data_IF_488865238785
#
_entry.id   IF_488865238785
#
_cell.length_a   1.000
_cell.length_b   1.000
_cell.length_c   1.000
_cell.angle_alpha   90.00
_cell.angle_beta   90.00
_cell.angle_gamma   90.00
#
_symmetry.space_group_name_H-M   'P 1'
#
loop_
_entity.id
_entity.type
_entity.pdbx_description
1 polymer ?
#
# COMPACT_ATOMS: atom_id res chain seq x y z
N UNK A 1 -8.55 -42.08 -3.28
CA UNK A 1 -7.38 -41.47 -4.49
C UNK A 1 -8.00 -40.54 -4.67
N UNK A 2 -8.95 -40.82 -5.05
CA UNK A 2 -9.86 -39.44 -6.17
C UNK A 2 -10.04 -38.35 -5.10
N UNK A 3 -10.17 -38.26 -4.35
CA UNK A 3 -10.22 -37.06 -3.32
C UNK A 3 -9.39 -35.89 -3.44
N UNK A 4 -8.19 -36.85 -3.18
CA UNK A 4 -6.68 -36.07 -3.23
C UNK A 4 -6.58 -34.95 -4.63
N UNK A 5 -7.02 -35.57 -5.56
CA UNK A 5 -6.59 -34.54 -6.67
C UNK A 5 -7.62 -33.74 -6.87
N UNK A 6 -8.97 -33.54 -6.26
CA UNK A 6 -9.45 -32.60 -6.84
C UNK A 6 -9.56 -31.86 -5.30
N UNK A 7 -8.75 -31.85 -4.34
CA UNK A 7 -8.46 -31.39 -3.02
C UNK A 7 -7.50 -29.91 -3.89
N UNK A 8 -6.41 -30.93 -4.87
CA UNK A 8 -4.91 -30.31 -4.92
C UNK A 8 -5.20 -29.10 -6.13
N UNK A 9 -6.56 -29.71 -6.80
CA UNK A 9 -6.68 -29.02 -8.33
C UNK A 9 -7.85 -27.76 -7.10
N UNK A 10 -8.58 -27.83 -6.51
CA UNK A 10 -8.83 -26.30 -5.94
C UNK A 10 -7.81 -26.06 -5.26
N UNK A 11 -6.73 -26.38 -4.49
CA UNK A 11 -5.78 -25.81 -4.26
C UNK A 11 -5.01 -24.55 -5.30
N UNK A 12 -4.94 -25.13 -6.42
CA UNK A 12 -4.14 -25.00 -7.51
C UNK A 12 -5.07 -23.62 -8.27
N UNK A 13 -6.41 -23.93 -8.53
CA UNK A 13 -7.07 -22.63 -8.97
C UNK A 13 -7.75 -21.63 -8.05
N UNK A 14 -7.25 -21.72 -6.47
CA UNK A 14 -7.03 -20.63 -6.32
C UNK A 14 -5.90 -19.60 -6.15
N UNK A 15 -5.85 -18.52 -7.26
CA UNK A 15 -5.06 -17.72 -7.20
C UNK A 15 -4.43 -17.14 -5.75
N UNK A 16 -2.96 -17.12 -5.87
CA UNK A 16 -2.49 -16.56 -4.55
C UNK A 16 -3.06 -15.78 -4.07
N UNK A 17 -3.80 -15.07 -2.91
CA UNK A 17 -4.27 -13.82 -2.31
C UNK A 17 -2.77 -13.49 -1.92
N UNK A 18 -1.57 -13.34 -2.68
CA UNK A 18 -0.61 -12.58 -3.01
C UNK A 18 -1.22 -11.31 -3.48
N UNK A 19 -1.72 -10.49 -2.81
CA UNK A 19 -1.53 -8.55 -3.41
C UNK A 19 0.01 -8.49 -3.94
N UNK A 20 -0.04 -8.32 -5.14
CA UNK A 20 1.04 -7.75 -6.01
C UNK A 20 1.08 -6.37 -5.48
N UNK A 21 1.68 -6.01 -4.17
CA UNK A 21 2.08 -5.00 -3.64
C UNK A 21 3.15 -4.64 -3.22
N UNK A 22 4.21 -3.80 -3.45
CA UNK A 22 4.63 -4.15 -3.30
C UNK A 22 5.83 -4.37 -1.63
N UNK A 23 6.81 -5.28 -2.12
CA UNK A 23 7.77 -5.70 -1.11
C UNK A 23 6.43 -6.43 -0.07
N UNK A 24 7.09 -6.26 1.26
CA UNK A 24 5.86 -6.43 2.19
C UNK A 24 4.52 -5.86 2.47
N UNK A 25 4.16 -5.29 1.26
CA UNK A 25 2.84 -4.10 1.32
C UNK A 25 1.47 -5.05 1.61
N UNK A 26 0.46 -4.34 1.70
CA UNK A 26 -0.34 -5.25 1.68
C UNK A 26 -2.09 -4.45 1.20
N UNK A 27 -2.34 -4.56 0.30
CA UNK A 27 -3.71 -4.33 -0.56
C UNK A 27 -5.05 -4.40 1.20
N UNK A 28 -4.79 -2.79 0.72
CA UNK A 28 -5.72 -2.34 1.72
C UNK A 28 -7.00 -1.16 1.16
N UNK A 29 -8.00 -1.03 1.71
CA UNK A 29 -9.36 -0.01 1.25
C UNK A 29 -8.29 1.10 1.87
N UNK A 30 -8.26 1.13 3.18
CA UNK A 30 -7.59 2.68 3.96
C UNK A 30 -6.37 2.20 4.19
N UNK A 31 -5.65 2.91 4.15
CA UNK A 31 -4.17 2.45 4.90
C UNK A 31 -4.02 3.10 6.73
N UNK A 32 -3.02 2.11 7.50
CA UNK A 32 -2.96 2.15 8.55
C UNK A 32 -2.13 3.91 9.07
N UNK A 33 -2.00 4.30 10.10
CA UNK A 33 -1.66 6.02 9.98
C UNK A 33 -0.10 5.99 10.20
N UNK A 34 0.81 4.74 10.00
CA UNK A 34 2.09 4.54 10.09
C UNK A 34 2.21 3.70 8.64
N UNK A 35 1.11 3.36 7.55
CA UNK A 35 1.68 2.94 6.20
C UNK A 35 1.14 4.16 5.65
N UNK A 36 2.12 3.89 3.96
CA UNK A 36 1.82 5.16 3.44
C UNK A 36 1.02 4.12 1.91
N UNK A 37 0.13 4.99 0.79
CA UNK A 37 -0.27 4.18 -0.35
C UNK A 37 0.70 4.78 -1.20
N UNK A 38 1.56 3.63 -1.74
CA UNK A 38 2.40 3.69 -3.08
C UNK A 38 1.73 3.33 -4.51
N UNK A 39 0.74 2.63 -4.68
CA UNK A 39 0.26 2.34 -5.72
C UNK A 39 -1.21 1.91 -5.71
N UNK A 40 -1.89 1.12 -6.98
CA UNK A 40 -3.05 -0.25 -6.35
C UNK A 40 -2.80 -1.08 -6.68
N UNK A 41 -3.60 -1.87 -5.93
CA UNK A 41 -3.47 -3.49 -6.27
C UNK A 41 -4.31 -4.10 -7.59
N UNK A 42 -4.46 -5.17 -7.88
CA UNK A 42 -5.69 -5.59 -8.71
C UNK A 42 -6.79 -5.61 -8.64
N UNK A 43 -7.11 -5.81 -7.22
CA UNK A 43 -8.73 -5.57 -6.66
C UNK A 43 -9.29 -4.08 -6.59
N UNK A 44 -8.45 -2.88 -7.24
CA UNK A 44 -8.81 -1.50 -6.71
C UNK A 44 -8.29 -1.38 -5.29
N UNK A 45 -8.03 -1.62 -4.53
CA UNK A 45 -7.43 -1.00 -3.25
C UNK A 45 -6.14 -0.72 -3.17
N UNK A 46 -5.80 0.06 -2.41
CA UNK A 46 -4.33 0.63 -2.13
C UNK A 46 -3.40 -0.27 -2.06
N UNK A 47 -2.56 -0.21 -2.50
CA UNK A 47 -1.35 -1.44 -1.52
C UNK A 47 -0.51 -0.25 -0.57
N UNK A 48 -0.48 -0.34 0.88
CA UNK A 48 -0.19 0.30 1.80
C UNK A 48 1.06 -0.50 2.29
N UNK A 49 2.28 0.68 2.35
CA UNK A 49 3.57 0.24 2.68
C UNK A 49 4.08 0.71 4.10
N UNK A 50 4.63 0.20 5.43
CA UNK A 50 5.06 0.84 5.70
C UNK A 50 5.74 2.46 5.91
N UNK A 51 5.98 3.14 6.41
CA UNK A 51 6.20 4.78 6.10
C UNK A 51 7.85 4.67 5.87
N UNK A 52 8.23 3.50 7.06
CA UNK A 52 9.78 3.79 7.50
C UNK A 52 10.81 3.20 5.87
N UNK A 53 9.90 2.34 5.01
CA UNK A 53 10.75 1.79 4.09
C UNK A 53 10.68 2.76 2.96
N UNK A 54 9.99 3.81 3.03
CA UNK A 54 10.10 4.70 2.04
C UNK A 54 10.70 6.22 2.04
N UNK A 55 11.62 6.01 3.63
CA UNK A 55 12.45 7.12 3.42
C UNK A 55 13.69 6.36 2.76
N UNK A 56 14.18 5.63 2.38
CA UNK A 56 15.16 5.43 0.97
C UNK A 56 15.21 5.97 -0.06
N UNK A 57 15.77 6.83 -0.23
CA UNK A 57 15.58 7.97 -1.81
C UNK A 57 16.18 7.07 -2.48
N UNK A 58 15.47 6.44 -3.37
CA UNK A 58 15.93 6.13 -5.02
C UNK A 58 16.86 6.82 -5.55
N UNK A 59 18.41 5.93 -4.90
CA UNK A 59 19.45 6.49 -6.04
C UNK A 59 19.20 6.10 -7.59
N UNK A 60 19.65 6.81 -8.79
CA UNK A 60 19.43 6.22 -9.86
C UNK A 60 21.15 5.98 -10.15
N UNK A 61 21.65 5.31 -10.95
CA UNK A 61 22.77 5.35 -11.23
C UNK A 61 23.65 6.65 -11.66
N UNK A 62 22.60 7.69 -12.80
CA UNK A 62 22.52 8.94 -13.22
C UNK A 62 22.78 10.36 -12.05
N UNK A 63 22.71 9.43 -10.76
CA UNK A 63 22.58 10.83 -9.70
C UNK A 63 20.40 10.79 -9.50
N UNK A 64 20.37 11.91 -8.58
CA UNK A 64 19.10 11.73 -7.98
C UNK A 64 18.58 12.94 -9.42
N UNK A 65 17.09 12.32 -10.30
CA UNK A 65 16.52 12.84 -11.09
C UNK A 65 15.05 13.55 -10.23
N UNK A 66 14.89 14.55 -10.84
CA UNK A 66 13.70 15.66 -9.59
C UNK A 66 12.30 14.68 -9.69
N UNK A 67 12.58 13.60 -10.64
CA UNK A 67 11.14 12.92 -10.42
C UNK A 67 11.10 11.70 -9.88
N UNK A 68 12.52 11.01 -9.29
CA UNK A 68 13.09 10.03 -8.48
C UNK A 68 12.67 10.52 -6.75
N UNK A 69 12.33 11.91 -6.62
CA UNK A 69 11.59 12.44 -5.60
C UNK A 69 10.68 12.36 -4.92
N UNK A 70 10.61 11.44 -3.67
CA UNK A 70 9.72 10.98 -3.29
C UNK A 70 8.78 11.80 -2.71
N UNK A 71 7.08 12.01 -3.36
CA UNK A 71 6.78 13.33 -3.23
C UNK A 71 6.04 12.54 -1.57
N UNK A 72 6.64 13.28 -0.59
CA UNK A 72 6.38 13.53 0.77
C UNK A 72 4.99 13.46 0.96
N UNK A 73 4.31 12.55 1.43
CA UNK A 73 2.71 12.82 1.62
C UNK A 73 2.47 13.70 2.79
N UNK A 74 1.70 14.62 2.19
CA UNK A 74 1.61 16.13 2.84
C UNK A 74 0.38 15.79 3.89
N UNK A 75 1.05 15.80 5.50
CA UNK A 75 0.80 16.21 6.38
C UNK A 75 -0.65 16.74 6.43
N UNK A 76 -1.61 16.15 6.45
CA UNK A 76 -2.80 17.02 6.52
C UNK A 76 -2.83 17.54 8.20
N UNK A 77 -2.05 18.93 8.03
CA UNK A 77 -2.94 19.21 9.49
C UNK A 77 -3.44 19.45 9.87
N UNK A 78 -4.04 18.31 11.13
CA UNK A 78 -5.81 18.68 11.35
C UNK A 78 -6.01 20.20 11.55
N UNK A 79 -6.85 20.81 11.09
CA UNK A 79 -7.60 21.99 11.07
C UNK A 79 -8.28 21.88 12.42
N UNK A 80 -7.58 22.37 13.77
CA UNK A 80 -8.39 22.09 15.14
C UNK A 80 -10.06 23.09 14.90
N UNK A 81 -10.58 22.57 14.62
CA UNK A 81 -11.98 22.63 14.57
C UNK A 81 -12.63 23.61 15.80
N UNK A 82 -12.47 24.78 15.29
CA UNK A 82 -13.06 25.85 16.34
C UNK A 82 -14.27 25.55 16.61
N UNK A 83 -14.90 24.78 17.60
CA UNK A 83 -15.80 25.09 17.76
C UNK A 83 -16.68 26.28 18.33
N UNK A 84 -17.61 27.12 17.31
CA UNK A 84 -18.44 28.24 17.27
C UNK A 84 -19.79 27.71 17.62
N UNK A 85 -20.04 27.90 19.32
CA UNK A 85 -21.83 27.74 19.23
C UNK A 85 -22.04 29.20 19.44
N UNK A 86 -22.94 29.78 18.80
CA UNK A 86 -23.62 30.80 18.81
C UNK A 86 -25.45 29.62 18.70
N UNK A 87 -25.65 30.10 19.73
CA UNK A 87 -26.65 31.57 20.38
C UNK A 87 -28.44 31.58 19.76
#
# INVERSE_FOLDING_TARGET
MKLLYLLLAIFLAMEPVMSECWMNGRCRLVCKNDEDSISRCQNRKRCCVPSRYLTIQPVTIDGILDWTTPQMPTTVRKKKKKNRYRG
#
